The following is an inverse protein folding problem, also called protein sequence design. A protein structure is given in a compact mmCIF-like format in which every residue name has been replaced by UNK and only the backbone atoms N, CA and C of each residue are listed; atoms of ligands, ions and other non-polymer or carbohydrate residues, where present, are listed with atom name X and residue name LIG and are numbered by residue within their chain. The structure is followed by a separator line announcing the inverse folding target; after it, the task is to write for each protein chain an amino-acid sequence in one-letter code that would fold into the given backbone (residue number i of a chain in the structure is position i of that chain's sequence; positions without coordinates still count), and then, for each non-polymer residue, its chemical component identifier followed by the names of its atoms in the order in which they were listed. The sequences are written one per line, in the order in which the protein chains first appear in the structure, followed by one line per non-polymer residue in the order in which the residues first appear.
data_IF_428051584861
#
_entry.id   IF_428051584861
#
_cell.length_a   1.000
_cell.length_b   1.000
_cell.length_c   1.000
_cell.angle_alpha   90.00
_cell.angle_beta   90.00
_cell.angle_gamma   90.00
#
_symmetry.space_group_name_H-M   'P 1'
#
loop_
_entity.id
_entity.type
_entity.pdbx_description
1 polymer ?
#
# COMPACT_ATOMS: atom_id res chain seq x y z
N UNK A 1 -3.36 20.69 8.50
CA UNK A 1 -1.48 19.89 8.22
C UNK A 1 -0.69 20.86 8.13
N UNK A 2 -0.96 21.98 7.69
CA UNK A 2 0.75 23.15 7.31
C UNK A 2 1.05 23.35 8.95
N UNK A 3 -0.19 24.10 9.35
CA UNK A 3 0.35 24.38 11.22
C UNK A 3 1.45 23.21 11.83
N UNK A 4 1.12 21.75 11.51
CA UNK A 4 1.63 20.90 12.04
C UNK A 4 3.05 20.38 11.45
N UNK A 5 3.37 20.62 10.16
CA UNK A 5 4.17 20.71 9.43
C UNK A 5 5.46 21.82 9.39
N UNK A 6 5.31 22.88 9.56
CA UNK A 6 5.65 23.98 10.31
C UNK A 6 6.23 24.12 11.43
N UNK A 7 5.48 23.60 12.17
CA UNK A 7 6.04 23.57 13.70
C UNK A 7 7.06 22.19 13.85
N UNK A 8 7.22 20.84 12.67
CA UNK A 8 8.39 20.34 12.93
C UNK A 8 9.85 20.99 11.87
N UNK A 9 9.05 21.55 11.00
CA UNK A 9 10.67 22.04 9.78
C UNK A 9 10.96 23.73 10.78
N UNK A 10 10.64 23.78 11.83
CA UNK A 10 11.15 24.53 12.77
C UNK A 10 12.34 24.46 13.55
N UNK A 11 12.56 22.93 13.72
CA UNK A 11 13.39 22.35 15.06
C UNK A 11 14.88 22.62 13.75
N UNK A 12 15.82 22.77 14.61
CA UNK A 12 16.70 22.87 14.84
C UNK A 12 17.50 21.77 13.85
N UNK A 13 17.79 21.70 12.15
CA UNK A 13 18.86 21.02 11.74
C UNK A 13 18.06 20.19 11.00
N UNK A 14 16.68 21.25 10.83
CA UNK A 14 15.44 20.67 9.40
C UNK A 14 15.96 21.29 8.00
N UNK A 15 15.98 21.31 6.81
CA UNK A 15 15.70 22.01 6.38
C UNK A 15 14.52 21.48 5.63
N UNK A 16 14.03 20.75 5.59
CA UNK A 16 12.46 21.30 5.05
C UNK A 16 11.76 19.85 5.31
N UNK A 17 10.15 19.95 5.12
CA UNK A 17 9.68 18.41 5.14
C UNK A 17 8.41 18.64 4.37
N UNK A 18 7.87 17.58 4.33
CA UNK A 18 6.58 17.01 3.98
C UNK A 18 5.76 16.04 3.88
N UNK A 19 4.33 16.02 3.95
CA UNK A 19 3.40 15.13 4.69
C UNK A 19 2.57 14.65 3.29
N UNK A 20 2.87 13.24 3.33
CA UNK A 20 1.83 12.16 2.21
C UNK A 20 0.97 11.51 2.95
N UNK A 21 -0.27 11.56 2.13
CA UNK A 21 -1.07 9.99 2.37
C UNK A 21 -0.54 8.57 1.81
N UNK A 22 -1.16 7.79 2.12
CA UNK A 22 -0.97 6.32 2.14
C UNK A 22 -0.21 5.99 1.58
N UNK A 23 -0.92 6.81 -0.10
CA UNK A 23 -0.69 6.56 -1.46
C UNK A 23 0.80 6.91 -1.85
N UNK A 24 0.79 7.83 -1.32
CA UNK A 24 2.41 8.15 -1.51
C UNK A 24 2.56 9.60 -2.11
N UNK A 25 0.54 10.57 -2.48
CA UNK A 25 0.73 11.43 -3.17
C UNK A 25 1.07 12.75 -1.82
N UNK A 26 1.68 13.76 -2.42
CA UNK A 26 1.93 15.14 -1.69
C UNK A 26 0.70 15.75 -1.13
N UNK A 27 0.46 15.66 0.22
CA UNK A 27 -0.89 16.65 0.85
C UNK A 27 -0.23 17.74 1.02
N UNK A 28 0.89 17.99 1.67
CA UNK A 28 1.61 19.28 2.09
C UNK A 28 3.18 19.31 2.05
N UNK A 29 3.59 20.63 1.76
CA UNK A 29 5.33 20.61 1.47
C UNK A 29 5.31 21.93 2.04
N UNK A 30 7.17 21.69 3.01
CA UNK A 30 7.74 23.09 3.29
C UNK A 30 8.62 22.60 3.22
N UNK A 31 9.53 22.68 1.54
CA UNK A 31 10.65 22.69 1.35
C UNK A 31 11.09 23.95 0.87
N UNK A 32 12.65 23.88 0.31
CA UNK A 32 13.41 25.20 0.03
C UNK A 32 12.75 24.89 -1.60
N UNK A 33 12.71 26.05 -2.50
CA UNK A 33 12.22 26.43 -3.47
C UNK A 33 12.78 25.43 -5.07
N UNK A 34 14.50 25.07 -4.60
CA UNK A 34 14.69 24.40 -4.98
C UNK A 34 14.52 23.04 -5.38
N UNK A 35 13.97 22.40 -4.29
CA UNK A 35 13.24 21.02 -4.27
C UNK A 35 11.89 21.35 -5.55
N UNK A 36 11.73 20.62 -6.85
CA UNK A 36 11.01 20.28 -7.08
C UNK A 36 9.11 19.41 -6.84
N UNK A 37 8.42 19.95 -6.80
CA UNK A 37 7.10 19.21 -6.33
C UNK A 37 6.99 17.44 -6.61
N UNK A 38 7.42 17.46 -8.32
CA UNK A 38 7.26 16.06 -8.71
C UNK A 38 8.26 15.32 -8.79
N UNK A 39 9.30 15.45 -8.03
CA UNK A 39 10.78 14.91 -7.64
C UNK A 39 10.33 14.65 -6.13
N UNK A 40 9.66 15.47 -5.47
CA UNK A 40 8.94 15.33 -4.10
C UNK A 40 7.85 13.94 -4.09
N UNK A 41 6.84 14.23 -5.20
CA UNK A 41 6.07 13.22 -5.14
C UNK A 41 6.50 11.62 -5.22
N UNK A 42 7.72 11.61 -5.98
CA UNK A 42 8.30 10.21 -6.29
C UNK A 42 9.19 9.92 -5.63
N UNK A 43 9.47 10.70 -4.58
CA UNK A 43 10.55 10.58 -2.90
C UNK A 43 9.68 9.93 -2.21
N UNK A 44 8.78 10.45 -1.72
CA UNK A 44 7.54 9.80 -1.06
C UNK A 44 6.90 8.25 -1.05
N UNK A 45 6.71 8.36 -2.54
CA UNK A 45 6.38 7.06 -3.25
C UNK A 45 7.21 6.18 -2.91
N UNK A 46 8.04 6.27 -3.14
CA UNK A 46 9.23 5.27 -2.95
C UNK A 46 9.47 4.78 -1.42
N UNK A 47 9.88 6.36 -0.60
CA UNK A 47 9.79 6.14 0.75
C UNK A 47 8.89 4.83 1.64
N UNK A 48 7.53 5.30 1.02
CA UNK A 48 6.33 4.54 1.40
C UNK A 48 6.18 3.21 0.86
N UNK A 49 6.61 2.54 -0.15
CA UNK A 49 7.24 1.43 -0.86
C UNK A 49 7.86 0.51 0.24
N UNK A 50 9.60 1.23 0.41
CA UNK A 50 10.33 0.82 1.51
C UNK A 50 9.95 0.57 3.08
N UNK A 51 9.06 1.40 2.93
CA UNK A 51 8.53 1.67 4.59
C UNK A 51 7.54 0.24 4.67
N UNK A 52 7.15 0.03 3.97
CA UNK A 52 5.80 -1.77 3.88
C UNK A 52 6.77 -2.36 3.73
N UNK A 53 7.80 -3.04 2.38
CA UNK A 53 8.96 -4.03 2.71
C UNK A 53 9.16 -4.23 4.26
N UNK A 54 9.74 -2.58 4.71
CA UNK A 54 9.90 -2.85 5.88
C UNK A 54 9.20 -3.16 7.37
N UNK A 55 7.82 -2.88 7.23
CA UNK A 55 7.08 -3.26 8.03
C UNK A 55 6.52 -4.36 8.20
N UNK A 56 7.12 -5.36 6.79
CA UNK A 56 6.01 -6.23 6.74
C UNK A 56 7.25 -7.59 7.31
N UNK A 57 8.52 -7.04 7.05
CA UNK A 57 9.93 -8.33 7.69
C UNK A 57 10.24 -7.97 9.08
N UNK A 58 9.77 -6.44 9.40
CA UNK A 58 10.36 -6.53 11.20
C UNK A 58 8.98 -6.52 11.96
N UNK A 59 7.88 -7.12 11.18
CA UNK A 59 6.42 -6.60 12.17
C UNK A 59 5.91 -5.24 12.56
N UNK A 60 6.38 -4.21 11.78
CA UNK A 60 6.17 -3.18 12.27
C UNK A 60 7.44 -1.80 12.07
N UNK A 61 7.18 -0.32 11.68
CA UNK A 61 8.36 0.34 11.20
C UNK A 61 7.51 1.14 12.01
N UNK A 62 7.83 2.32 13.01
CA UNK A 62 7.62 3.67 13.30
C UNK A 62 7.82 4.58 12.07
N UNK A 63 9.54 4.74 12.53
CA UNK A 63 10.63 5.77 11.61
C UNK A 63 11.64 4.72 11.37
N UNK A 64 11.96 5.41 9.62
CA UNK A 64 13.28 5.61 9.32
C UNK A 64 13.73 6.15 8.74
N UNK A 65 15.28 6.02 9.37
CA UNK A 65 16.04 7.40 8.56
C UNK A 65 17.12 6.54 7.22
N UNK A 66 17.64 7.29 6.69
CA UNK A 66 18.36 7.57 5.59
C UNK A 66 19.01 8.54 5.55
N UNK A 67 20.34 7.95 5.67
CA UNK A 67 21.47 8.95 5.87
C UNK A 67 22.70 9.08 4.81
N UNK A 68 22.45 10.78 3.89
CA UNK A 68 23.26 10.66 3.25
C UNK A 68 24.77 11.07 3.23
N UNK A 69 25.52 11.56 3.08
CA UNK A 69 26.51 12.41 3.09
C UNK A 69 26.47 13.74 3.96
N UNK A 70 25.54 14.68 2.65
CA UNK A 70 25.00 15.90 2.58
C UNK A 70 23.52 16.40 3.84
N UNK A 71 23.25 14.97 4.24
CA UNK A 71 22.36 15.22 5.03
C UNK A 71 21.32 13.75 5.67
N UNK A 72 20.33 14.18 5.79
CA UNK A 72 19.23 12.99 6.83
C UNK A 72 18.14 12.76 6.28
N UNK A 73 17.57 11.39 5.56
CA UNK A 73 16.26 11.69 5.40
C UNK A 73 15.16 11.00 6.53
N UNK A 74 14.59 11.43 7.56
CA UNK A 74 13.71 10.64 8.55
C UNK A 74 12.43 10.69 7.51
N UNK A 75 11.89 9.47 7.47
CA UNK A 75 10.24 9.17 7.57
C UNK A 75 9.62 8.61 8.54
N UNK A 76 8.35 9.15 9.06
CA UNK A 76 7.81 8.09 10.05
C UNK A 76 6.17 8.55 9.65
N UNK A 77 5.72 7.42 10.23
CA UNK A 77 4.36 7.22 9.78
C UNK A 77 3.40 7.51 11.01
N UNK A 78 2.50 8.35 10.90
CA UNK A 78 1.19 8.53 11.36
C UNK A 78 -0.33 8.41 11.00
N UNK A 79 -0.45 7.00 11.42
CA UNK A 79 -1.79 6.38 10.87
C UNK A 79 -1.44 6.35 9.58
N UNK A 80 -2.64 6.52 8.58
CA UNK A 80 -2.40 6.48 7.15
C UNK A 80 -2.10 7.84 6.17
N UNK A 81 -0.90 8.53 7.20
CA UNK A 81 -0.08 9.44 6.77
C UNK A 81 1.32 8.96 6.68
N UNK A 82 2.36 9.58 5.79
CA UNK A 82 3.62 9.86 6.37
C UNK A 82 4.31 11.08 6.72
N UNK A 83 4.98 11.24 7.48
CA UNK A 83 5.45 12.62 7.86
C UNK A 83 6.92 12.40 7.22
N UNK A 84 7.67 13.24 6.21
CA UNK A 84 9.17 13.28 5.39
C UNK A 84 10.03 14.66 5.79
N UNK A 85 10.74 14.44 6.35
CA UNK A 85 11.64 15.13 7.08
C UNK A 85 13.12 15.57 6.31
N UNK A 86 13.70 16.40 5.13
CA UNK A 86 15.05 16.39 5.11
C UNK A 86 15.54 17.18 6.01
N UNK A 87 16.85 16.70 6.80
CA UNK A 87 17.69 17.23 8.16
C UNK A 87 19.23 17.75 7.28
N UNK A 88 19.93 17.97 8.14
CA UNK A 88 21.27 18.42 8.25
C UNK A 88 21.75 17.23 8.76
N UNK A 89 23.49 16.67 8.33
CA UNK A 89 23.76 15.68 8.67
C UNK A 89 24.06 15.52 10.11
N UNK A 90 24.42 16.56 11.02
CA UNK A 90 24.53 16.85 12.36
C UNK A 90 23.39 16.87 13.15
N UNK A 91 22.25 16.53 12.68
CA UNK A 91 20.34 16.83 13.17
C UNK A 91 20.69 15.96 14.90
N UNK A 92 19.81 16.83 15.65
CA UNK A 92 20.11 15.60 16.47
C UNK A 92 18.32 14.91 16.52
N UNK A 93 18.83 13.93 16.41
CA UNK A 93 17.91 13.01 15.77
C UNK A 93 16.74 12.59 17.28
N UNK A 94 17.19 12.73 18.29
CA UNK A 94 16.49 12.22 19.92
C UNK A 94 15.57 13.17 19.84
N UNK A 95 15.98 14.69 19.86
CA UNK A 95 15.18 15.82 20.20
C UNK A 95 14.26 16.02 19.20
N UNK A 96 13.90 15.49 17.99
CA UNK A 96 13.80 15.62 16.60
C UNK A 96 12.55 14.64 16.57
N UNK A 97 12.74 13.75 17.32
CA UNK A 97 12.09 12.73 17.55
C UNK A 97 11.15 12.67 18.72
N UNK A 98 11.00 14.00 19.55
CA UNK A 98 9.79 14.50 20.17
C UNK A 98 9.01 15.26 19.86
N UNK A 99 10.02 15.75 18.96
CA UNK A 99 8.57 16.99 17.91
C UNK A 99 7.66 16.25 16.64
N UNK A 100 8.64 14.74 16.22
CA UNK A 100 8.04 14.03 15.33
C UNK A 100 7.03 13.34 16.09
N UNK A 101 6.94 12.77 17.13
CA UNK A 101 5.94 12.08 18.06
C UNK A 101 4.69 12.89 18.73
N UNK A 102 5.29 13.95 18.29
CA UNK A 102 3.40 15.22 18.78
C UNK A 102 3.45 15.54 17.62
N UNK A 103 4.19 16.04 16.74
CA UNK A 103 3.45 15.88 15.40
C UNK A 103 2.87 14.82 14.60
N UNK A 104 3.08 13.60 14.84
CA UNK A 104 1.97 12.35 14.75
C UNK A 104 1.28 12.23 14.96
N UNK A 105 1.15 12.38 16.12
CA UNK A 105 -0.09 12.40 17.17
C UNK A 105 -1.36 13.86 16.94
N UNK A 106 -0.71 14.49 16.64
CA UNK A 106 -1.73 15.63 16.02
C UNK A 106 -2.38 15.25 14.25
N UNK A 107 -1.37 14.44 13.60
CA UNK A 107 -1.85 14.28 12.56
C UNK A 107 -2.80 13.08 12.50
N UNK A 108 -2.58 12.33 13.35
CA UNK A 108 -3.64 11.53 13.59
C UNK A 108 -5.24 12.09 13.95
N UNK A 109 -5.32 13.03 14.81
CA UNK A 109 -6.28 13.46 15.12
C UNK A 109 -7.35 14.37 14.23
N UNK A 110 -6.10 14.59 12.77
CA UNK A 110 -6.92 15.72 11.75
C UNK A 110 -7.43 14.69 11.07
N UNK A 111 -8.77 14.43 10.80
CA UNK A 111 -9.82 13.73 9.57
C UNK A 111 -8.66 14.04 8.50
N UNK A 112 -9.32 12.51 8.03
CA UNK A 112 -8.89 12.23 6.30
C UNK A 112 -9.86 12.79 5.59
N UNK A 113 -10.14 14.37 5.40
CA UNK A 113 -10.82 14.59 4.28
C UNK A 113 -10.56 14.10 3.38
N UNK A 114 -11.18 13.50 2.43
CA UNK A 114 -11.20 13.15 0.71
C UNK A 114 -10.96 14.03 0.03
N UNK A 115 -10.25 14.28 0.05
CA UNK A 115 -9.53 15.20 -1.46
C UNK A 115 -10.23 14.94 -2.27
N UNK A 116 -11.55 15.48 -2.64
CA UNK A 116 -12.32 15.74 -3.31
C UNK A 116 -11.22 15.69 -4.68
N UNK A 117 -10.58 14.81 -5.68
CA UNK A 117 -9.93 14.93 -6.66
C UNK A 117 -11.04 16.47 -7.18
N UNK A 118 -10.21 17.29 -6.94
CA UNK A 118 -10.66 18.54 -8.06
C UNK A 118 -10.41 17.71 -9.71
N UNK A 119 -10.95 17.00 -10.10
CA UNK A 119 -10.94 16.78 -12.08
C UNK A 119 -11.03 18.33 -12.04
N UNK A 120 -9.17 18.68 -12.81
CA UNK A 120 -9.48 19.77 -13.60
C UNK A 120 -9.95 19.39 -14.78
N UNK A 121 -11.25 20.37 -14.87
CA UNK A 121 -12.24 20.26 -15.53
C UNK A 121 -11.00 20.00 -17.20
N UNK A 122 -10.84 18.76 -17.41
CA UNK A 122 -10.37 18.51 -18.75
C UNK A 122 -11.19 19.47 -19.59
N UNK A 123 -10.98 20.18 -20.47
CA UNK A 123 -11.58 20.64 -21.76
C UNK A 123 -11.34 20.03 -22.59
N UNK A 124 -12.52 19.32 -23.82
CA UNK A 124 -12.65 18.39 -24.83
C UNK A 124 -11.58 19.21 -25.69
N UNK A 125 -10.38 18.38 -25.42
CA UNK A 125 -9.27 18.22 -26.72
C UNK A 125 -9.82 17.04 -27.53
N UNK A 126 -10.12 17.51 -28.73
CA UNK A 126 -10.63 16.10 -30.11
C UNK A 126 -9.39 15.65 -29.81
N UNK A 127 -9.92 13.83 -29.98
CA UNK A 127 -9.40 12.53 -31.08
C UNK A 127 -8.21 12.74 -31.27
N UNK A 128 -7.50 11.88 -30.37
CA UNK A 128 -6.12 11.06 -30.74
C UNK A 128 -6.77 9.77 -30.83
N UNK A 129 -6.40 9.09 -31.65
CA UNK A 129 -7.00 7.33 -31.22
C UNK A 129 -5.99 6.60 -30.73
N UNK A 130 -6.27 5.20 -29.91
CA UNK A 130 -6.08 5.36 -28.69
C UNK A 130 -4.73 4.65 -29.49
N UNK A 131 -3.46 4.89 -29.21
CA UNK A 131 -2.30 3.72 -29.04
C UNK A 131 -2.54 2.28 -28.13
N UNK A 132 -2.43 1.37 -29.42
CA UNK A 132 -2.65 -0.06 -29.33
C UNK A 132 -0.97 -0.03 -28.94
N UNK A 133 -0.54 -0.03 -27.74
CA UNK A 133 0.31 -1.09 -27.09
C UNK A 133 -0.14 -2.39 -26.97
N UNK A 134 -0.16 -2.99 -27.89
CA UNK A 134 -0.02 -4.61 -28.11
C UNK A 134 1.36 -5.52 -27.19
N UNK A 135 -0.13 -5.58 -26.24
CA UNK A 135 0.07 -7.16 -25.88
C UNK A 135 -1.59 -7.22 -24.59
N UNK A 136 -2.36 -7.79 -24.90
CA UNK A 136 -3.69 -7.95 -24.31
C UNK A 136 -3.72 -8.29 -22.88
N UNK A 137 -3.43 -7.58 -22.00
CA UNK A 137 -3.81 -7.49 -20.44
C UNK A 137 -4.60 -6.07 -19.90
N UNK A 138 -5.60 -5.96 -20.23
CA UNK A 138 -6.31 -4.57 -19.78
C UNK A 138 -6.58 -4.34 -18.74
N UNK A 139 -5.78 -3.65 -17.88
CA UNK A 139 -5.75 -2.95 -16.07
C UNK A 139 -7.21 -2.40 -15.89
N UNK A 140 -7.61 -4.02 -15.05
CA UNK A 140 -8.86 -3.83 -14.66
C UNK A 140 -8.79 -3.35 -12.56
N UNK A 141 -9.66 -1.83 -12.75
CA UNK A 141 -9.79 -1.59 -11.16
C UNK A 141 -10.29 -2.44 -10.83
N UNK A 142 -9.75 -2.56 -9.08
CA UNK A 142 -10.07 -2.94 -8.18
C UNK A 142 -11.55 -2.36 -7.86
N UNK A 143 -12.45 -3.61 -7.74
CA UNK A 143 -13.83 -3.61 -7.72
C UNK A 143 -13.91 -3.71 -6.12
N UNK A 144 -14.82 -2.35 -5.66
CA UNK A 144 -15.14 -2.80 -3.91
C UNK A 144 -16.79 -3.16 -4.22
N UNK A 145 -17.15 -4.19 -3.42
CA UNK A 145 -18.57 -4.05 -3.54
C UNK A 145 -18.94 -4.96 -2.37
N UNK A 146 -20.08 -4.31 -1.52
CA UNK A 146 -20.36 -4.15 -0.04
C UNK A 146 -19.54 -4.28 1.04
N UNK A 147 -18.68 -2.94 0.79
CA UNK A 147 -17.27 -2.97 1.48
C UNK A 147 -16.14 -4.30 1.56
N UNK A 148 -16.49 -5.16 0.78
CA UNK A 148 -15.30 -6.31 0.62
C UNK A 148 -14.99 -6.25 -0.98
N UNK A 149 -13.52 -6.39 -1.29
CA UNK A 149 -12.81 -6.38 -2.49
C UNK A 149 -12.65 -7.62 -3.35
N UNK A 150 -13.23 -7.03 -4.64
CA UNK A 150 -13.25 -8.10 -5.55
C UNK A 150 -12.23 -8.31 -6.18
N UNK A 151 -11.57 -9.65 -6.42
CA UNK A 151 -11.00 -9.82 -7.30
C UNK A 151 -10.65 -11.19 -8.57
N UNK A 152 -10.53 -11.31 -9.70
CA UNK A 152 -10.66 -11.98 -10.84
C UNK A 152 -9.85 -13.05 -10.32
N UNK A 153 -10.55 -14.62 -10.19
CA UNK A 153 -9.88 -15.66 -10.11
C UNK A 153 -8.90 -16.15 -11.00
N UNK A 154 -7.63 -16.24 -11.33
CA UNK A 154 -6.80 -17.32 -12.32
C UNK A 154 -6.49 -18.25 -11.24
N UNK A 155 -6.75 -19.62 -12.19
CA UNK A 155 -6.65 -20.47 -11.69
C UNK A 155 -5.05 -21.07 -12.61
N UNK A 156 -3.97 -21.77 -11.81
CA UNK A 156 -2.67 -21.67 -11.68
C UNK A 156 -2.81 -23.71 -11.76
N UNK A 157 -2.54 -24.23 -13.07
CA UNK A 157 -2.40 -25.08 -13.25
C UNK A 157 -0.51 -25.33 -13.63
N UNK A 158 0.44 -25.24 -12.61
CA UNK A 158 1.44 -25.03 -13.33
C UNK A 158 2.25 -24.41 -13.82
N UNK A 159 2.68 -22.88 -14.03
CA UNK A 159 3.72 -23.17 -15.11
C UNK A 159 4.48 -21.87 -14.18
N UNK A 160 6.17 -22.29 -14.58
CA UNK A 160 7.02 -21.29 -14.49
C UNK A 160 7.37 -20.45 -13.18
N UNK A 161 8.01 -21.25 -12.60
CA UNK A 161 9.20 -20.37 -11.42
C UNK A 161 8.39 -19.95 -10.03
N UNK A 162 7.01 -20.49 -9.74
CA UNK A 162 6.58 -20.21 -8.35
C UNK A 162 6.38 -21.85 -7.92
N UNK A 163 6.92 -22.57 -7.03
CA UNK A 163 6.94 -23.72 -6.18
C UNK A 163 5.53 -23.59 -5.57
N UNK A 164 4.65 -24.57 -6.16
CA UNK A 164 3.46 -25.22 -5.91
C UNK A 164 3.42 -26.58 -5.70
N UNK A 165 3.12 -27.12 -4.60
CA UNK A 165 2.50 -28.72 -4.93
C UNK A 165 1.27 -29.02 -5.20
N UNK A 166 0.57 -29.26 -5.96
CA UNK A 166 -0.92 -29.86 -6.16
C UNK A 166 -1.70 -29.73 -5.04
N UNK A 167 -1.31 -30.12 -4.33
CA UNK A 167 -2.33 -30.86 -2.49
C UNK A 167 -2.47 -29.63 -1.16
N UNK A 168 -2.21 -28.81 -1.59
CA UNK A 168 -2.31 -27.37 -0.57
C UNK A 168 -2.50 -26.05 -1.43
N UNK A 169 -3.75 -25.65 0.04
CA UNK A 169 -4.85 -24.67 -0.74
C UNK A 169 -3.90 -23.60 -0.48
N UNK A 170 -3.17 -22.85 -2.18
CA UNK A 170 -2.27 -21.61 -1.97
C UNK A 170 -3.04 -20.65 -2.91
N UNK A 171 -2.54 -19.39 -2.03
CA UNK A 171 -3.40 -18.23 -3.00
C UNK A 171 -2.53 -17.10 -2.96
N UNK A 172 -2.13 -16.66 -3.89
CA UNK A 172 -1.41 -15.34 -4.17
C UNK A 172 -1.69 -14.35 -5.04
N UNK A 173 -1.21 -13.23 -4.43
CA UNK A 173 -1.43 -12.08 -5.33
C UNK A 173 0.10 -11.19 -5.43
N UNK A 174 -0.44 -9.74 -6.30
CA UNK A 174 0.42 -8.99 -6.83
C UNK A 174 0.89 -8.37 -5.65
N UNK A 175 2.06 -7.67 -5.37
CA UNK A 175 2.10 -6.57 -4.48
C UNK A 175 1.30 -5.83 -4.52
N UNK A 176 0.97 -4.88 -5.86
CA UNK A 176 0.39 -3.89 -5.50
C UNK A 176 -0.80 -4.15 -5.30
N UNK A 177 -1.69 -5.53 -5.58
CA UNK A 177 -3.16 -5.91 -5.42
C UNK A 177 -2.88 -5.95 -3.50
N UNK A 178 -1.96 -6.80 -3.59
CA UNK A 178 -1.90 -6.74 -1.66
C UNK A 178 -2.07 -5.58 -0.98
N UNK A 179 -1.16 -4.56 -1.78
CA UNK A 179 -1.28 -3.28 -1.01
C UNK A 179 -2.43 -2.75 -1.09
N UNK A 180 -3.28 -2.70 -1.97
CA UNK A 180 -4.79 -2.53 -2.02
C UNK A 180 -5.85 -3.10 -1.14
N UNK A 181 -5.53 -4.71 -0.25
CA UNK A 181 -6.07 -4.78 0.46
C UNK A 181 -5.42 -4.25 1.60
N UNK A 182 -4.58 -4.33 2.07
CA UNK A 182 -4.41 -3.96 3.14
C UNK A 182 -4.73 -2.51 3.61
N UNK A 183 -4.79 -1.61 2.65
CA UNK A 183 -5.25 -0.28 2.43
C UNK A 183 -6.48 -0.31 2.95
N UNK A 184 -7.27 -0.95 1.65
CA UNK A 184 -9.37 -1.12 2.49
C UNK A 184 -9.37 -1.67 3.78
N UNK A 185 -8.72 -2.61 4.35
CA UNK A 185 -8.83 -2.84 5.48
C UNK A 185 -8.23 -2.45 6.86
N UNK A 186 -7.43 -1.31 6.73
CA UNK A 186 -6.85 -0.77 7.90
C UNK A 186 -5.96 -1.60 8.70
N UNK A 187 -6.04 -2.72 8.01
CA UNK A 187 -5.14 -4.08 9.30
C UNK A 187 -3.79 -4.51 8.93
N UNK A 188 -3.21 -4.26 10.09
CA UNK A 188 -1.86 -4.57 9.88
C UNK A 188 -1.21 -5.83 8.87
N UNK A 189 -0.31 -5.88 8.78
CA UNK A 189 -0.07 -7.09 7.59
C UNK A 189 -0.52 -8.56 8.14
N UNK A 190 -1.66 -9.18 7.78
CA UNK A 190 -1.88 -10.42 7.96
C UNK A 190 -1.93 -11.42 6.96
N UNK A 191 -0.88 -12.50 7.46
CA UNK A 191 -1.04 -13.34 6.31
C UNK A 191 -1.84 -14.20 5.84
N UNK A 192 -3.02 -14.42 6.83
CA UNK A 192 -4.50 -15.03 6.80
C UNK A 192 -5.42 -13.90 6.33
N UNK A 193 -6.19 -14.32 5.06
CA UNK A 193 -7.61 -13.86 4.75
C UNK A 193 -8.44 -15.25 4.41
N UNK A 194 -10.07 -14.30 4.56
CA UNK A 194 -10.79 -15.36 4.44
C UNK A 194 -11.22 -14.68 2.34
N UNK A 195 -11.06 -15.94 1.56
CA UNK A 195 -11.69 -16.01 0.62
C UNK A 195 -12.98 -16.51 0.71
N UNK A 196 -14.54 -15.76 0.10
CA UNK A 196 -15.84 -16.05 -0.15
C UNK A 196 -16.27 -16.03 -1.59
N UNK A 197 -16.62 -17.06 -2.13
CA UNK A 197 -17.54 -17.02 -3.24
C UNK A 197 -18.46 -16.59 -3.12
N UNK A 198 -18.39 -15.48 -4.12
CA UNK A 198 -20.27 -14.54 -3.65
C UNK A 198 -21.39 -15.51 -4.81
N UNK A 199 -21.21 -16.38 -5.38
CA UNK A 199 -22.70 -17.48 -6.00
C UNK A 199 -22.54 -17.94 -4.81
N UNK A 200 -22.29 -18.97 -4.10
CA UNK A 200 -22.56 -19.87 -3.15
C UNK A 200 -22.22 -19.89 -1.78
N UNK A 201 -21.71 -18.03 -1.52
CA UNK A 201 -21.09 -17.96 -0.22
C UNK A 201 -20.33 -18.91 0.29
N UNK A 202 -19.43 -20.24 -0.24
CA UNK A 202 -18.61 -20.85 0.36
C UNK A 202 -17.32 -19.83 0.78
N UNK A 203 -16.86 -20.30 1.80
CA UNK A 203 -15.98 -19.39 2.24
C UNK A 203 -14.56 -20.04 3.23
N UNK A 204 -13.33 -19.79 2.56
CA UNK A 204 -12.09 -20.16 3.18
C UNK A 204 -11.39 -19.52 3.60
N UNK A 205 -10.69 -19.69 4.87
CA UNK A 205 -9.48 -18.93 4.97
C UNK A 205 -8.21 -19.57 4.86
N UNK A 206 -7.73 -18.79 3.87
CA UNK A 206 -6.25 -18.98 3.30
C UNK A 206 -5.24 -18.45 3.70
N UNK A 207 -3.67 -18.79 3.73
CA UNK A 207 -2.54 -17.73 3.92
C UNK A 207 -2.54 -16.79 2.47
N UNK A 208 -2.18 -15.89 2.21
CA UNK A 208 -1.92 -15.11 1.22
C UNK A 208 -0.24 -14.97 0.80
N UNK A 209 -0.08 -15.01 -0.12
CA UNK A 209 1.46 -14.98 -0.53
C UNK A 209 1.75 -13.96 -1.70
N UNK A 210 2.90 -13.48 -1.37
CA UNK A 210 3.23 -12.55 -2.66
C UNK A 210 3.89 -13.01 -3.71
N UNK A 211 3.29 -12.45 -4.85
CA UNK A 211 4.08 -12.81 -5.92
C UNK A 211 5.36 -12.34 -5.96
N UNK A 212 7.18 -12.57 -5.66
CA UNK A 212 8.00 -12.01 -5.64
C UNK A 212 8.39 -11.20 -6.96
N UNK A 213 8.54 -11.96 -8.05
CA UNK A 213 9.23 -11.80 -9.10
C UNK A 213 7.87 -11.08 -10.31
N UNK A 214 6.71 -10.57 -10.05
CA UNK A 214 6.11 -9.86 -11.07
C UNK A 214 6.30 -8.27 -11.25
N UNK A 215 7.50 -7.91 -12.00
CA UNK A 215 8.03 -6.75 -12.20
C UNK A 215 7.11 -6.12 -13.13
N UNK A 216 6.75 -6.43 -14.13
CA UNK A 216 5.53 -6.13 -15.13
C UNK A 216 4.29 -6.04 -14.25
N UNK A 217 3.69 -6.00 -13.50
CA UNK A 217 2.41 -6.20 -12.59
C UNK A 217 1.52 -7.13 -13.69
N UNK A 218 1.57 -7.91 -14.37
CA UNK A 218 0.73 -8.43 -15.32
C UNK A 218 -0.37 -9.54 -14.42
N UNK A 219 -0.50 -9.98 -13.10
CA UNK A 219 -1.39 -9.96 -12.16
C UNK A 219 -2.28 -8.90 -11.11
N UNK A 220 -2.02 -7.63 -11.47
CA UNK A 220 -2.92 -6.63 -11.24
C UNK A 220 -4.21 -6.41 -10.85
N UNK A 221 -5.08 -6.54 -9.29
CA UNK A 221 -6.07 -6.77 -10.02
C UNK A 221 -6.75 -8.20 -9.50
N UNK A 222 -5.83 -9.45 -9.86
CA UNK A 222 -5.84 -10.82 -9.52
C UNK A 222 -5.71 -11.95 -8.53
N UNK A 223 -6.66 -13.16 -8.45
CA UNK A 223 -6.00 -13.57 -7.52
C UNK A 223 -5.71 -15.10 -8.18
N UNK A 224 -4.55 -15.56 -7.97
CA UNK A 224 -3.87 -16.93 -8.27
C UNK A 224 -4.34 -17.73 -7.18
N UNK A 225 -5.14 -18.50 -7.57
CA UNK A 225 -5.35 -20.00 -6.80
C UNK A 225 -5.44 -20.93 -7.40
N UNK A 226 -4.52 -22.18 -6.76
CA UNK A 226 -4.51 -23.44 -6.41
C UNK A 226 -6.15 -24.55 -6.99
N UNK A 227 -5.75 -25.54 -8.17
CA UNK A 227 -6.80 -26.09 -7.74
C UNK A 227 -7.69 -26.85 -7.04
N UNK A 228 -6.94 -26.84 -5.91
CA UNK A 228 -7.30 -27.59 -4.67
C UNK A 228 -8.06 -26.30 -3.93
N UNK A 229 -8.27 -25.18 -4.18
CA UNK A 229 -8.45 -24.05 -3.56
C UNK A 229 -9.64 -23.70 -4.56
N UNK A 230 -9.41 -23.65 -5.51
CA UNK A 230 -10.60 -23.41 -6.26
C UNK A 230 -11.58 -24.48 -6.27
N UNK A 231 -11.20 -25.82 -6.51
CA UNK A 231 -12.38 -27.17 -6.33
C UNK A 231 -13.01 -26.92 -4.87
N UNK A 232 -12.38 -26.43 -3.54
CA UNK A 232 -13.05 -26.10 -2.84
C UNK A 232 -14.19 -25.46 -2.11
N UNK A 233 -13.59 -24.05 -3.16
CA UNK A 233 -14.82 -22.75 -2.98
C UNK A 233 -15.25 -22.87 -4.33
N UNK A 234 -15.33 -23.96 -5.12
CA UNK A 234 -15.96 -24.14 -6.42
C UNK A 234 -16.17 -23.06 -7.43
N UNK A 235 -14.61 -22.66 -7.60
CA UNK A 235 -14.69 -21.80 -8.37
C UNK A 235 -13.99 -22.06 -9.82
N UNK A 236 -14.54 -21.14 -10.65
CA UNK A 236 -13.66 -21.13 -11.88
C UNK A 236 -12.74 -20.06 -12.48
N UNK A 237 -11.79 -20.75 -13.60
CA UNK A 237 -11.12 -19.66 -14.16
C UNK A 237 -11.92 -18.09 -14.61
N UNK A 238 -11.21 -16.80 -13.84
CA UNK A 238 -12.04 -15.86 -14.52
C UNK A 238 -13.52 -15.61 -13.41
N UNK A 239 -13.52 -16.09 -12.44
CA UNK A 239 -14.64 -16.01 -11.46
C UNK A 239 -14.34 -14.82 -10.91
N UNK A 240 -15.38 -14.15 -10.35
CA UNK A 240 -15.02 -12.75 -8.91
C UNK A 240 -14.89 -13.67 -7.61
N UNK A 241 -13.81 -13.56 -6.69
CA UNK A 241 -13.89 -13.58 -5.45
C UNK A 241 -13.73 -12.22 -4.33
N UNK A 242 -14.67 -12.80 -3.65
CA UNK A 242 -14.62 -11.65 -1.98
C UNK A 242 -13.45 -11.79 -1.19
N UNK A 243 -12.66 -11.18 -1.56
CA UNK A 243 -11.64 -10.73 0.17
C UNK A 243 -11.86 -10.29 1.39
N UNK A 244 -11.68 -10.87 2.60
CA UNK A 244 -11.80 -10.14 3.67
C UNK A 244 -10.58 -10.34 4.60
N UNK A 245 -10.15 -9.42 5.34
CA UNK A 245 -9.44 -9.69 6.32
C UNK A 245 -10.25 -10.28 7.61
N UNK A 246 -9.73 -10.99 8.13
CA UNK A 246 -10.85 -11.87 9.37
C UNK A 246 -10.09 -10.99 10.83
N UNK A 247 -11.26 -10.44 11.56
CA UNK A 247 -10.33 -9.62 12.64
C UNK A 247 -10.47 -10.35 13.53
N UNK A 248 -9.53 -10.36 13.78
CA UNK A 248 -8.98 -11.17 15.33
C UNK A 248 -6.70 -11.56 14.52
N UNK A 249 -6.68 -11.54 13.43
CA UNK A 249 -5.56 -12.11 13.15
C UNK A 249 -3.90 -10.92 12.99
N UNK A 250 -4.14 -10.68 14.16
CA UNK A 250 -2.37 -9.99 15.19
C UNK A 250 -1.29 -11.15 15.21
N UNK A 251 -0.24 -10.39 15.27
CA UNK A 251 0.78 -11.55 14.94
C UNK A 251 0.80 -13.07 15.89
N UNK A 252 -0.22 -12.68 17.23
CA UNK A 252 -0.59 -14.04 17.84
C UNK A 252 -1.40 -14.53 17.23
N UNK A 253 -1.65 -15.61 16.74
CA UNK A 253 -2.66 -16.46 16.46
C UNK A 253 -3.06 -16.63 17.71
N UNK A 254 -4.27 -16.98 17.82
CA UNK A 254 -4.98 -17.26 19.64
C UNK A 254 -5.97 -16.06 20.04
N UNK A 255 -6.56 -15.79 19.61
CA UNK A 255 -7.87 -15.69 20.63
C UNK A 255 -9.69 -15.74 19.91
N UNK A 256 -9.45 -16.84 20.35
CA UNK A 256 -10.89 -17.61 19.75
C UNK A 256 -11.38 -19.00 20.67
N UNK A 257 -11.20 -19.12 22.34
CA UNK A 257 -12.14 -19.43 22.85
C UNK A 257 -13.25 -18.14 23.63
#
# INVERSE_FOLDING_TARGET
METVLRSVVTSPGVIGGMIADDSGQLLVRSMPDMYDSGQLAKVATLLMEQQFGLEDATGGVRQSEIRFELGKLIARSAGERSLVLLCEPGVNIQVLSIALNVAAKKLEKIPVQPVAQQSAAAQPSQMTPPLQSGTGWTFMPLQIENGKMLLQVQIVDRTGGTFWSSMEEHVSVNRSTCRSIWRHYSSRPSKKFSLTNPRNNLNSIISLDIIEDDKENLFDGRVLITLAAAEHLQLKEGDRVMIEVPKGTGLFGWEGI
#
